data_IF_858629128367
#
_entry.id   IF_858629128367
#
_cell.length_a   1.000
_cell.length_b   1.000
_cell.length_c   1.000
_cell.angle_alpha   90.00
_cell.angle_beta   90.00
_cell.angle_gamma   90.00
#
_symmetry.space_group_name_H-M   'P 1'
#
loop_
_entity.id
_entity.type
_entity.pdbx_description
1 polymer ?
#
# COMPACT_ATOMS: atom_id res chain seq x y z
N UNK A 1 -4.11 5.46 -26.79
CA UNK A 1 -5.55 5.29 -25.47
C UNK A 1 -4.38 4.44 -24.34
N UNK A 2 -4.99 4.70 -23.36
CA UNK A 2 -4.45 4.39 -21.82
C UNK A 2 -4.74 2.75 -21.67
N UNK A 3 -3.84 1.75 -22.09
CA UNK A 3 -4.01 0.59 -21.51
C UNK A 3 -5.04 0.99 -20.24
N UNK A 4 -6.14 -0.39 -20.32
CA UNK A 4 -7.20 -0.43 -19.09
C UNK A 4 -6.68 -0.83 -18.20
N UNK A 5 -5.56 -1.87 -18.63
CA UNK A 5 -5.51 -2.78 -17.35
C UNK A 5 -4.12 -1.94 -16.69
N UNK A 6 -3.20 -0.60 -17.33
CA UNK A 6 -2.75 -0.28 -16.36
C UNK A 6 -3.41 0.62 -15.11
N UNK A 7 -4.69 1.18 -15.69
CA UNK A 7 -5.75 1.58 -14.57
C UNK A 7 -6.05 0.77 -13.46
N UNK A 8 -6.25 -0.77 -13.65
CA UNK A 8 -6.20 -1.45 -12.73
C UNK A 8 -5.00 -1.80 -12.01
N UNK A 9 -3.78 -1.66 -12.57
CA UNK A 9 -2.66 -1.83 -11.65
C UNK A 9 -2.71 -0.68 -10.53
N UNK A 10 -2.86 0.93 -11.25
CA UNK A 10 -2.81 1.77 -10.63
C UNK A 10 -3.92 2.42 -9.61
N UNK A 11 -5.31 1.69 -9.43
CA UNK A 11 -6.36 1.67 -8.91
C UNK A 11 -6.17 0.90 -7.67
N UNK A 12 -5.67 -0.52 -7.58
CA UNK A 12 -5.38 -1.15 -6.70
C UNK A 12 -4.01 -0.41 -6.00
N UNK A 13 -2.97 0.22 -6.83
CA UNK A 13 -1.89 0.38 -5.78
C UNK A 13 -2.59 1.71 -4.96
N UNK A 14 -3.34 2.50 -5.47
CA UNK A 14 -3.75 3.47 -4.34
C UNK A 14 -4.47 3.14 -3.41
N UNK A 15 -5.75 2.56 -3.75
CA UNK A 15 -6.26 1.68 -2.95
C UNK A 15 -5.82 1.10 -1.85
N UNK A 16 -4.35 0.40 -1.95
CA UNK A 16 -3.64 -0.85 -1.00
C UNK A 16 -2.86 1.02 -0.27
N UNK A 17 -2.24 1.58 -0.62
CA UNK A 17 -1.60 3.07 -0.29
C UNK A 17 -2.76 3.76 1.58
N UNK A 18 -3.94 3.86 0.31
CA UNK A 18 -5.26 4.61 1.29
C UNK A 18 -5.39 3.27 2.48
N UNK A 19 -5.01 2.11 2.19
CA UNK A 19 -5.81 1.32 3.62
C UNK A 19 -4.19 1.16 4.61
N UNK A 20 -3.29 1.21 4.19
CA UNK A 20 -1.92 1.41 5.02
C UNK A 20 -2.03 2.31 5.53
N UNK A 21 -2.20 3.85 4.65
CA UNK A 21 -2.12 4.62 5.82
C UNK A 21 -3.52 4.94 7.02
N UNK A 22 -4.71 4.41 6.64
CA UNK A 22 -5.99 4.20 7.20
C UNK A 22 -5.22 3.48 8.34
N UNK A 23 -4.47 2.42 8.21
CA UNK A 23 -4.19 1.60 9.20
C UNK A 23 -3.42 2.05 10.28
N UNK A 24 -1.93 2.72 9.49
CA UNK A 24 -1.01 3.75 10.74
C UNK A 24 -1.74 4.94 11.31
N UNK A 25 -3.04 5.14 10.72
CA UNK A 25 -3.82 6.47 11.40
C UNK A 25 -4.56 5.68 12.56
N UNK A 26 -4.93 4.63 12.34
CA UNK A 26 -5.61 3.77 13.13
C UNK A 26 -4.80 3.75 14.62
N UNK A 27 -3.89 2.93 14.50
CA UNK A 27 -2.77 2.69 15.26
C UNK A 27 -2.66 3.76 16.23
N UNK A 28 -2.39 4.88 15.86
CA UNK A 28 -1.90 6.13 16.78
C UNK A 28 -3.39 6.93 17.16
N UNK A 29 -4.89 6.19 16.73
CA UNK A 29 -5.88 7.01 16.98
C UNK A 29 -5.89 7.29 18.39
N UNK A 30 -6.75 8.21 18.83
CA UNK A 30 -6.51 8.60 20.86
C UNK A 30 -8.23 7.21 21.20
N UNK A 31 -8.31 6.70 22.11
CA UNK A 31 -9.25 5.91 22.34
C UNK A 31 -10.59 6.98 22.73
N UNK A 32 -10.33 8.03 23.08
CA UNK A 32 -11.10 9.13 23.66
C UNK A 32 -11.94 9.21 22.86
N UNK A 33 -12.03 9.13 21.53
CA UNK A 33 -12.30 9.68 20.44
C UNK A 33 -13.31 8.48 19.48
N UNK A 34 -14.58 8.17 19.13
CA UNK A 34 -14.70 7.19 18.14
C UNK A 34 -14.19 7.72 17.05
N UNK A 35 -13.73 6.41 16.55
CA UNK A 35 -13.14 6.18 15.18
C UNK A 35 -13.90 6.56 13.89
N UNK A 36 -13.69 7.41 12.78
CA UNK A 36 -14.53 7.69 11.55
C UNK A 36 -14.81 6.27 11.12
N UNK A 37 -15.99 6.22 10.96
CA UNK A 37 -16.77 4.81 9.82
C UNK A 37 -15.63 4.65 8.77
N UNK A 38 -15.70 5.57 7.39
CA UNK A 38 -14.33 5.42 6.49
C UNK A 38 -12.69 5.35 6.46
N UNK A 39 -12.61 5.71 7.83
CA UNK A 39 -11.63 5.03 8.14
C UNK A 39 -10.92 3.50 8.05
N UNK A 40 -12.46 3.46 9.29
CA UNK A 40 -12.27 2.20 9.57
C UNK A 40 -12.51 0.83 8.62
N UNK A 41 -13.51 1.42 7.41
CA UNK A 41 -13.69 1.04 6.58
C UNK A 41 -12.18 0.74 5.60
N UNK A 42 -11.41 1.47 5.40
CA UNK A 42 -10.55 1.44 4.88
C UNK A 42 -9.11 0.60 5.75
N UNK A 43 -9.22 0.85 6.67
CA UNK A 43 -7.83 -0.29 7.34
C UNK A 43 -8.29 -1.63 7.41
N UNK A 44 -9.65 -1.48 7.55
CA UNK A 44 -10.13 -3.80 7.45
C UNK A 44 -10.26 -3.70 5.88
N UNK A 45 -10.04 -3.09 5.05
CA UNK A 45 -9.82 -3.71 3.58
C UNK A 45 -8.62 -4.28 3.60
N UNK A 46 -7.57 -3.75 4.30
CA UNK A 46 -6.10 -4.07 3.88
C UNK A 46 -6.26 -5.17 3.55
N UNK A 47 -6.32 -6.26 3.77
CA UNK A 47 -5.54 -7.45 3.74
C UNK A 47 -6.61 -8.21 2.41
N UNK A 48 -7.65 -7.88 2.29
CA UNK A 48 -8.43 -7.71 0.59
C UNK A 48 -7.53 -7.40 -0.50
N UNK A 49 -7.14 -5.69 -0.08
CA UNK A 49 -6.09 -5.35 -0.56
C UNK A 49 -5.11 -5.71 -1.02
N UNK A 50 -4.44 -6.24 -0.13
CA UNK A 50 -2.93 -7.16 -0.38
C UNK A 50 -2.58 -8.07 -1.07
N UNK A 51 -3.68 -9.01 -0.86
CA UNK A 51 -4.23 -10.13 -1.70
C UNK A 51 -4.43 -9.64 -2.91
N UNK A 52 -4.99 -8.61 -3.12
CA UNK A 52 -5.09 -8.08 -4.34
C UNK A 52 -4.24 -7.83 -5.19
N UNK A 53 -3.38 -6.78 -4.95
CA UNK A 53 -1.61 -6.57 -4.85
C UNK A 53 -0.97 -7.76 -5.22
N UNK A 54 -0.97 -8.50 -4.33
CA UNK A 54 0.16 -9.84 -4.80
C UNK A 54 -0.57 -11.15 -5.88
N UNK A 55 -1.71 -10.79 -6.04
CA UNK A 55 -2.48 -11.51 -7.30
C UNK A 55 -2.09 -10.97 -8.57
N UNK A 56 -1.50 -9.72 -8.65
CA UNK A 56 -1.97 -8.62 -9.52
C UNK A 56 0.12 -8.64 -9.69
N UNK A 57 0.79 -8.65 -8.87
CA UNK A 57 2.61 -8.46 -8.95
C UNK A 57 3.10 -10.14 -9.30
N UNK A 58 2.02 -11.01 -9.42
CA UNK A 58 2.34 -11.98 -9.84
C UNK A 58 1.79 -12.54 -11.47
N UNK A 59 1.00 -12.05 -11.59
CA UNK A 59 0.52 -11.65 -13.11
C UNK A 59 1.63 -11.34 -13.97
N UNK A 60 1.43 -11.62 -15.11
CA UNK A 60 2.07 -11.40 -16.43
C UNK A 60 1.36 -10.84 -16.97
N UNK A 61 1.98 -9.40 -17.72
CA UNK A 61 1.33 -8.41 -18.64
C UNK A 61 2.11 -8.64 -19.68
N UNK A 62 0.92 -8.26 -21.00
CA UNK A 62 1.59 -8.72 -22.17
C UNK A 62 1.00 -7.05 -22.77
N UNK A 63 1.96 -5.87 -23.51
CA UNK A 63 1.60 -5.23 -23.68
C UNK A 63 2.71 -4.31 -25.07
N UNK A 64 3.17 -2.99 -25.01
CA UNK A 64 4.34 -2.38 -25.35
C UNK A 64 5.30 -2.44 -24.32
N UNK A 65 6.35 -2.13 -25.07
CA UNK A 65 7.57 -2.24 -24.04
C UNK A 65 7.29 -0.93 -23.07
N UNK A 66 6.47 0.16 -23.18
CA UNK A 66 6.53 1.38 -22.45
C UNK A 66 4.88 0.65 -21.22
N UNK A 67 4.27 0.09 -21.82
CA UNK A 67 3.09 -0.01 -20.71
C UNK A 67 3.53 -1.66 -20.08
N UNK A 68 4.34 -2.06 -20.41
CA UNK A 68 5.15 -3.53 -19.95
C UNK A 68 6.14 -2.25 -18.61
N UNK A 69 6.92 -2.03 -18.86
CA UNK A 69 7.52 -0.94 -17.90
C UNK A 69 7.08 -0.09 -16.86
N UNK A 70 5.93 0.23 -17.41
CA UNK A 70 4.89 0.46 -16.47
C UNK A 70 4.15 0.16 -15.17
N UNK A 71 3.88 -1.28 -15.70
CA UNK A 71 2.97 -2.86 -15.25
C UNK A 71 4.26 -2.62 -14.08
N UNK A 72 5.59 -3.17 -14.36
CA UNK A 72 6.46 -3.74 -13.72
C UNK A 72 6.50 -2.80 -12.41
N UNK A 73 6.39 -1.04 -12.77
CA UNK A 73 6.92 -0.66 -11.44
C UNK A 73 5.86 -0.57 -10.39
N UNK A 74 4.54 -0.67 -10.60
CA UNK A 74 3.73 -0.30 -10.31
C UNK A 74 3.59 -1.86 -9.05
N UNK A 75 3.87 -2.83 -9.76
CA UNK A 75 3.80 -4.25 -8.86
C UNK A 75 4.71 -4.35 -8.11
N UNK A 76 6.08 -3.79 -8.43
CA UNK A 76 7.42 -3.54 -7.62
C UNK A 76 7.03 -2.58 -6.17
N UNK A 77 6.21 -1.23 -6.72
CA UNK A 77 5.74 -0.95 -5.53
C UNK A 77 4.67 -1.35 -4.50
N UNK A 78 4.06 -2.18 -5.44
CA UNK A 78 2.73 -3.35 -4.20
C UNK A 78 3.88 -4.02 -3.66
N UNK A 79 4.75 -4.66 -4.14
CA UNK A 79 5.55 -5.84 -3.37
C UNK A 79 6.35 -4.97 -2.19
N UNK A 80 6.89 -3.79 -2.82
CA UNK A 80 7.68 -2.96 -1.24
C UNK A 80 7.03 -2.43 -0.44
N UNK A 81 5.39 -1.97 -0.74
CA UNK A 81 4.29 -1.78 0.27
C UNK A 81 4.16 -2.77 1.00
N UNK A 82 4.03 -4.26 0.48
CA UNK A 82 3.63 -5.64 1.21
C UNK A 82 4.61 -5.47 2.49
N UNK A 83 6.17 -6.10 1.73
CA UNK A 83 7.32 -5.85 2.30
C UNK A 83 7.24 -5.25 3.61
N UNK A 84 6.81 -3.95 3.71
CA UNK A 84 6.98 -2.86 4.46
C UNK A 84 5.95 -3.01 5.56
N UNK A 85 4.99 -3.21 5.15
CA UNK A 85 3.80 -3.71 5.91
C UNK A 85 3.95 -5.23 7.52
N UNK A 86 4.79 -5.99 6.78
CA UNK A 86 4.99 -7.44 7.32
C UNK A 86 6.83 -6.99 7.96
N UNK A 87 7.24 -5.51 7.86
CA UNK A 87 8.35 -5.33 9.12
C UNK A 87 7.64 -4.27 10.06
N UNK A 88 6.67 -3.34 9.87
CA UNK A 88 5.48 -2.93 10.46
C UNK A 88 5.04 -4.13 11.71
N UNK A 89 4.54 -5.10 10.64
CA UNK A 89 3.90 -5.75 11.71
C UNK A 89 4.60 -6.81 12.80
N UNK A 90 5.79 -7.45 12.53
CA UNK A 90 6.82 -7.95 13.02
C UNK A 90 7.18 -6.97 14.44
N UNK A 91 7.65 -5.67 13.93
CA UNK A 91 8.02 -4.87 14.82
C UNK A 91 7.32 -4.41 15.90
N UNK A 92 5.74 -4.32 15.12
CA UNK A 92 4.81 -3.76 16.33
C UNK A 92 4.67 -5.17 17.27
N UNK A 93 4.65 -5.96 16.70
CA UNK A 93 4.97 -7.64 17.98
C UNK A 93 5.68 -7.99 18.50
N UNK A 94 7.29 -7.06 18.28
CA UNK A 94 8.37 -7.81 19.01
C UNK A 94 8.30 -7.16 20.07
N UNK A 95 8.80 -7.41 21.31
CA UNK A 95 8.71 -6.61 22.54
C UNK A 95 10.03 -5.89 22.43
N UNK A 96 9.60 -4.38 22.31
CA UNK A 96 11.27 -3.39 22.61
C UNK A 96 11.35 -2.67 21.26
N UNK A 97 10.18 -2.90 20.61
CA UNK A 97 10.32 -1.88 19.18
C UNK A 97 9.19 -0.63 19.11
N UNK A 98 9.62 0.54 19.38
CA UNK A 98 8.24 1.74 19.62
C UNK A 98 7.60 1.09 18.47
N UNK A 99 5.89 1.20 18.41
CA UNK A 99 4.84 1.70 17.58
C UNK A 99 5.00 2.62 16.60
N UNK A 100 5.90 3.63 16.84
CA UNK A 100 6.17 4.88 16.14
C UNK A 100 7.19 4.90 15.34
N UNK A 101 7.74 4.52 15.70
CA UNK A 101 9.46 4.04 14.97
C UNK A 101 8.81 3.22 13.75
N UNK A 102 7.95 1.86 14.00
CA UNK A 102 7.58 1.02 13.14
C UNK A 102 7.05 1.66 11.92
N UNK A 103 6.04 2.85 12.54
CA UNK A 103 4.98 3.69 11.61
C UNK A 103 5.64 4.28 10.61
N UNK A 104 6.70 5.10 11.44
CA UNK A 104 7.03 6.03 10.12
C UNK A 104 8.56 5.43 9.09
N UNK A 105 8.70 4.16 8.83
CA UNK A 105 9.29 3.79 8.37
C UNK A 105 8.24 2.32 7.27
N UNK A 106 7.26 2.69 8.15
CA UNK A 106 6.66 2.35 6.62
C UNK A 106 5.50 3.37 6.21
N UNK A 107 5.83 4.49 6.95
CA UNK A 107 4.88 5.72 5.88
C UNK A 107 6.17 6.70 5.38
N UNK A 108 7.59 6.57 5.68
CA UNK A 108 8.19 6.81 4.44
C UNK A 108 8.39 6.35 3.24
N UNK A 109 7.62 4.23 3.54
CA UNK A 109 7.34 4.24 2.01
C UNK A 109 6.18 4.57 1.11
N UNK A 110 5.36 5.00 1.96
CA UNK A 110 4.14 5.04 1.58
C UNK A 110 4.46 6.36 0.75
N UNK A 111 5.57 7.10 1.31
CA UNK A 111 5.51 8.49 0.87
C UNK A 111 5.94 8.74 -0.80
N UNK A 112 7.40 7.58 -0.67
CA UNK A 112 7.95 7.03 -1.61
C UNK A 112 6.86 6.38 -2.88
N UNK A 113 6.39 5.30 -2.97
CA UNK A 113 5.05 4.94 -3.77
C UNK A 113 4.48 5.91 -4.14
N UNK A 114 3.94 7.05 -3.38
CA UNK A 114 3.01 7.89 -3.59
C UNK A 114 3.71 9.16 -4.83
N UNK A 115 5.26 9.30 -4.47
CA UNK A 115 5.77 9.68 -5.34
C UNK A 115 6.40 9.34 -6.27
N UNK A 116 6.59 8.60 -6.48
CA UNK A 116 7.09 7.86 -7.97
C UNK A 116 6.64 6.89 -8.42
N UNK A 117 5.44 6.31 -8.09
CA UNK A 117 4.43 5.22 -8.53
C UNK A 117 3.06 5.61 -9.28
N UNK A 118 2.74 6.79 -7.97
CA UNK A 118 1.75 7.03 -8.15
C UNK A 118 1.57 8.43 -9.07
N UNK A 119 2.80 9.40 -8.05
CA UNK A 119 2.99 10.86 -8.81
C UNK A 119 3.12 11.16 -10.40
N UNK A 120 3.95 9.79 -10.77
CA UNK A 120 4.05 9.70 -12.37
C UNK A 120 1.98 10.34 -13.57
N UNK A 121 1.71 11.02 -13.78
CA UNK A 121 0.77 11.57 -14.36
C UNK A 121 0.95 11.70 -15.56
#
# INVERSE_FOLDING_TARGET
MKDKRIVVFRTALAELVESLEATLRLASWDAVEAVPEPLEKSASSLVARLGTADRLAAGVFKGSVGDTARVVALTDAMRRLETAYLGYRKKVGATGFAAGEAGAELSSVLDDVKTHALGAG
#
